data_IF_571331532366
#
_entry.id   IF_571331532366
#
_cell.length_a   1.000
_cell.length_b   1.000
_cell.length_c   1.000
_cell.angle_alpha   90.00
_cell.angle_beta   90.00
_cell.angle_gamma   90.00
#
_symmetry.space_group_name_H-M   'P 1'
#
loop_
_entity.id
_entity.type
_entity.pdbx_description
1 polymer ?
#
# COMPACT_ATOMS: atom_id res chain seq x y z
N UNK A 1 21.12 7.12 1.14
CA UNK A 1 21.87 6.26 1.62
C UNK A 1 20.91 4.79 0.38
N UNK A 2 22.06 3.63 0.25
CA UNK A 2 21.59 2.63 -0.57
C UNK A 2 20.19 2.13 0.74
N UNK A 3 18.87 2.19 -0.35
CA UNK A 3 17.76 1.87 -0.14
C UNK A 3 17.84 0.16 -0.02
N UNK A 4 17.80 -1.09 1.15
CA UNK A 4 17.85 -2.42 1.21
C UNK A 4 16.77 -2.48 0.15
N UNK A 5 16.67 -3.44 -0.91
CA UNK A 5 15.19 -3.43 -1.75
C UNK A 5 14.60 -4.71 -1.00
N UNK A 6 13.37 -4.41 -1.20
CA UNK A 6 12.54 -5.28 -0.44
C UNK A 6 12.29 -6.50 -1.60
N UNK A 7 12.60 -7.91 -0.62
CA UNK A 7 12.50 -8.80 -1.53
C UNK A 7 11.01 -9.82 -1.32
N UNK A 8 10.58 -9.42 -0.41
CA UNK A 8 8.95 -10.00 -0.35
C UNK A 8 7.83 -9.04 -1.45
N UNK A 9 7.14 -9.93 -2.45
CA UNK A 9 6.42 -10.21 -3.14
C UNK A 9 5.60 -8.50 -2.78
N UNK A 10 4.85 -8.88 -1.16
CA UNK A 10 4.38 -8.02 -0.88
C UNK A 10 4.14 -6.19 -0.59
N UNK A 11 5.83 -6.42 -0.68
CA UNK A 11 6.36 -5.12 -0.26
C UNK A 11 6.94 -4.42 -1.70
N UNK A 12 7.10 -5.19 -2.88
CA UNK A 12 7.99 -4.70 -3.73
C UNK A 12 7.14 -4.07 -4.40
N UNK A 13 6.28 -2.93 -4.77
CA UNK A 13 5.65 -1.92 -5.39
C UNK A 13 6.46 -0.75 -4.42
N UNK A 14 6.94 -1.00 -2.92
CA UNK A 14 7.44 0.41 -2.72
C UNK A 14 9.34 0.00 -3.13
N UNK A 15 9.66 -0.57 -3.97
CA UNK A 15 10.76 -0.62 -4.71
C UNK A 15 11.03 0.30 -5.63
N UNK A 16 9.61 -0.33 -6.64
CA UNK A 16 9.08 0.69 -7.62
C UNK A 16 8.88 2.17 -7.35
N UNK A 17 8.60 2.65 -6.06
CA UNK A 17 7.95 3.99 -5.91
C UNK A 17 9.22 4.76 -5.43
N UNK A 18 10.55 4.05 -4.74
CA UNK A 18 11.50 4.34 -4.21
C UNK A 18 12.30 4.72 -5.60
N UNK A 19 12.45 4.29 -6.54
CA UNK A 19 12.85 4.17 -8.22
C UNK A 19 12.26 5.40 -9.40
N UNK A 20 10.71 5.71 -8.96
CA UNK A 20 10.38 7.13 -9.23
C UNK A 20 10.64 8.09 -8.83
N UNK A 21 10.80 8.36 -7.19
CA UNK A 21 11.22 9.52 -6.77
C UNK A 21 11.35 8.36 -5.14
N UNK A 22 13.10 9.02 -4.59
CA UNK A 22 13.55 8.70 -3.43
C UNK A 22 12.15 8.41 -2.20
N UNK A 23 12.09 7.78 -1.65
CA UNK A 23 11.53 7.60 -0.11
C UNK A 23 11.78 7.89 1.31
N UNK A 24 11.92 8.67 2.07
CA UNK A 24 12.14 8.70 3.34
C UNK A 24 11.51 8.23 4.35
N UNK A 25 10.61 7.57 4.00
CA UNK A 25 9.57 5.86 5.05
C UNK A 25 9.02 5.31 4.40
N UNK A 26 8.67 4.02 4.81
CA UNK A 26 7.81 3.36 3.82
C UNK A 26 7.49 2.00 4.65
N UNK A 27 6.15 1.19 4.70
CA UNK A 27 5.66 0.23 5.43
C UNK A 27 4.76 -0.72 4.12
N UNK A 28 4.63 -1.96 4.86
CA UNK A 28 3.67 -2.76 3.75
C UNK A 28 3.08 -3.60 4.69
N UNK A 29 1.89 -3.90 4.45
CA UNK A 29 1.34 -4.50 5.29
C UNK A 29 1.55 -6.58 4.91
N UNK A 30 1.87 -7.09 5.77
CA UNK A 30 2.67 -8.77 5.72
C UNK A 30 1.31 -9.40 5.81
N UNK A 31 1.21 -10.27 5.29
CA UNK A 31 0.77 -11.78 5.59
C UNK A 31 1.15 -12.40 6.80
N UNK A 32 2.46 -12.24 6.87
CA UNK A 32 2.86 -13.02 8.22
C UNK A 32 4.24 -12.16 9.01
N UNK A 33 4.32 -10.99 9.31
CA UNK A 33 5.21 -10.53 10.02
C UNK A 33 5.57 -11.14 11.31
N UNK A 34 6.76 -11.06 11.51
CA UNK A 34 7.13 -11.35 13.09
C UNK A 34 6.95 -10.31 14.10
N UNK A 35 6.14 -10.57 15.35
CA UNK A 35 5.71 -9.19 15.81
C UNK A 35 6.10 -9.74 17.52
N UNK A 36 7.17 -8.51 18.04
CA UNK A 36 7.46 -8.54 19.36
C UNK A 36 6.66 -9.23 20.20
N UNK A 37 7.03 -9.89 20.99
CA UNK A 37 5.63 -10.27 22.50
C UNK A 37 6.53 -10.64 23.16
N UNK A 38 6.38 -9.67 23.77
CA UNK A 38 7.37 -9.51 25.32
C UNK A 38 8.69 -9.74 25.21
N UNK A 39 8.88 -11.12 25.33
CA UNK A 39 10.32 -11.48 25.26
C UNK A 39 10.76 -11.82 23.84
N UNK A 40 10.23 -12.80 22.96
CA UNK A 40 10.68 -12.83 21.95
C UNK A 40 9.73 -12.75 20.31
N UNK A 41 10.01 -12.82 18.90
CA UNK A 41 9.22 -12.61 17.92
C UNK A 41 8.33 -13.99 17.83
N UNK A 42 7.58 -13.51 17.74
CA UNK A 42 6.20 -14.45 17.19
C UNK A 42 5.84 -14.30 15.50
N UNK A 43 5.66 -15.24 15.01
CA UNK A 43 4.63 -14.63 13.46
C UNK A 43 3.50 -15.08 14.01
N UNK A 44 2.55 -13.88 13.34
CA UNK A 44 1.05 -13.79 13.36
C UNK A 44 0.59 -14.06 12.26
N UNK A 45 -0.39 -15.11 12.02
CA UNK A 45 -1.33 -14.61 10.37
C UNK A 45 -1.84 -13.87 10.14
N UNK A 46 -1.76 -13.10 9.33
CA UNK A 46 -2.58 -12.03 9.22
C UNK A 46 -3.08 -11.97 7.66
N UNK A 47 -2.87 -13.11 6.89
CA UNK A 47 -3.78 -13.47 5.78
C UNK A 47 -5.28 -12.70 5.63
N UNK A 48 -5.94 -13.05 6.66
CA UNK A 48 -7.39 -12.48 6.54
C UNK A 48 -7.43 -10.97 6.53
N UNK A 49 -6.71 -10.44 6.70
CA UNK A 49 -6.93 -8.97 6.72
C UNK A 49 -5.99 -8.03 5.24
N UNK A 50 -6.58 -7.32 4.83
CA UNK A 50 -6.49 -6.32 3.39
C UNK A 50 -4.66 -5.74 3.59
N UNK A 51 -4.48 -6.14 2.91
CA UNK A 51 -2.74 -5.53 2.24
C UNK A 51 -2.72 -3.81 2.25
N UNK A 52 -1.54 -3.26 2.45
CA UNK A 52 -1.64 -1.90 2.56
C UNK A 52 -0.41 -1.63 1.86
N UNK A 53 -0.04 -0.52 1.08
CA UNK A 53 1.30 0.02 0.74
C UNK A 53 1.51 1.34 1.01
N UNK A 54 2.21 1.52 2.44
CA UNK A 54 2.57 2.94 2.72
C UNK A 54 3.82 3.71 2.81
N UNK A 55 3.94 4.95 2.74
CA UNK A 55 4.94 5.45 1.86
C UNK A 55 4.91 6.86 1.79
N UNK A 56 6.08 7.44 1.66
CA UNK A 56 6.30 8.89 2.01
C UNK A 56 7.43 9.31 1.24
N UNK A 57 7.35 9.91 0.06
CA UNK A 57 8.98 10.62 -0.16
C UNK A 57 9.71 11.98 0.08
N UNK A 58 11.14 11.44 0.24
CA UNK A 58 12.14 12.64 0.42
C UNK A 58 11.57 13.96 -0.04
N UNK A 59 11.29 14.30 -1.69
CA UNK A 59 10.58 15.45 -1.93
C UNK A 59 9.27 15.27 -2.55
N UNK A 60 8.50 15.74 -1.95
CA UNK A 60 6.87 15.53 -2.89
C UNK A 60 6.95 16.11 -4.07
N UNK A 61 5.95 15.62 -4.84
CA UNK A 61 5.58 15.76 -6.60
C UNK A 61 4.42 15.40 -6.97
N UNK A 62 3.43 16.92 -6.83
CA UNK A 62 2.42 16.95 -7.21
C UNK A 62 2.26 15.96 -8.81
N UNK A 63 3.30 16.15 -9.62
CA UNK A 63 3.27 15.48 -10.83
C UNK A 63 3.14 13.91 -10.37
N UNK A 64 3.72 13.39 -10.00
CA UNK A 64 3.95 12.31 -10.15
C UNK A 64 3.27 11.61 -9.20
N UNK A 65 2.63 12.13 -8.03
CA UNK A 65 0.99 12.02 -7.17
C UNK A 65 0.05 11.59 -8.02
N UNK A 66 -0.04 12.62 -8.75
CA UNK A 66 -1.03 12.66 -10.19
C UNK A 66 -1.09 11.64 -10.80
N UNK A 67 -0.04 11.21 -11.19
CA UNK A 67 0.44 10.38 -12.29
C UNK A 67 0.13 8.94 -11.47
N UNK A 68 0.44 8.95 -10.51
CA UNK A 68 0.22 7.09 -9.91
C UNK A 68 -1.19 7.30 -9.16
N UNK A 69 -2.03 8.39 -8.89
CA UNK A 69 -3.25 8.15 -8.86
C UNK A 69 -3.98 7.86 -9.82
N UNK A 70 -4.18 8.05 -10.91
CA UNK A 70 -4.03 7.84 -12.49
C UNK A 70 -3.93 6.36 -12.89
N UNK A 71 -2.61 6.44 -12.91
CA UNK A 71 -2.19 4.87 -12.94
C UNK A 71 -2.91 3.75 -12.08
N UNK A 72 -3.25 3.78 -10.80
CA UNK A 72 -3.63 3.17 -9.71
C UNK A 72 -5.05 2.85 -10.03
N UNK A 73 -5.95 4.06 -10.38
CA UNK A 73 -7.27 4.29 -10.51
C UNK A 73 -7.73 3.51 -11.58
N UNK A 74 -6.63 3.55 -13.07
CA UNK A 74 -7.01 2.77 -13.98
C UNK A 74 -6.78 1.56 -13.91
N UNK A 75 -6.27 0.63 -12.86
CA UNK A 75 -5.79 -0.84 -12.85
C UNK A 75 -7.32 -1.66 -12.78
N UNK A 76 -7.47 -2.15 -13.67
CA UNK A 76 -8.74 -3.21 -13.24
C UNK A 76 -8.18 -5.32 -13.20
N UNK A 77 -8.15 -5.12 -12.01
CA UNK A 77 -8.05 -6.64 -11.64
C UNK A 77 -9.10 -6.93 -11.17
N UNK A 78 -8.54 -7.63 -10.05
CA UNK A 78 -9.62 -8.62 -8.73
C UNK A 78 -10.04 -7.80 -8.23
N UNK A 79 -9.79 -6.56 -7.95
CA UNK A 79 -10.63 -5.63 -6.49
C UNK A 79 -9.99 -3.94 -7.19
N UNK A 80 -10.71 -2.80 -6.69
CA UNK A 80 -10.56 -1.91 -6.93
C UNK A 80 -8.93 -1.19 -5.87
N UNK A 81 -8.28 -0.52 -6.67
CA UNK A 81 -7.61 0.17 -5.53
C UNK A 81 -7.12 1.88 -5.05
N UNK A 82 -7.26 2.06 -4.69
CA UNK A 82 -6.74 3.65 -4.28
C UNK A 82 -5.69 4.50 -3.68
N UNK A 83 -5.53 5.65 -4.08
CA UNK A 83 -4.18 6.59 -3.37
C UNK A 83 -4.57 7.48 -2.54
N UNK A 84 -4.84 7.27 -1.36
CA UNK A 84 -4.78 8.49 -0.29
C UNK A 84 -3.76 8.77 0.44
N UNK A 85 -3.75 10.40 0.40
CA UNK A 85 -3.27 10.98 1.02
C UNK A 85 -3.74 11.21 2.69
N UNK A 86 -2.80 11.18 3.55
CA UNK A 86 -3.09 11.90 5.01
C UNK A 86 -2.16 12.35 5.70
N UNK A 87 -2.57 13.62 5.86
CA UNK A 87 -1.80 14.55 6.94
C UNK A 87 -0.98 14.21 7.88
N UNK A 88 0.38 14.21 8.29
CA UNK A 88 0.97 14.38 9.29
C UNK A 88 0.55 14.95 11.05
N UNK A 89 0.31 14.31 11.45
CA UNK A 89 -0.79 14.49 12.66
C UNK A 89 0.57 15.82 13.66
N UNK A 90 1.88 15.79 13.64
CA UNK A 90 2.54 16.19 14.08
C UNK A 90 4.04 16.66 13.18
N UNK A 91 4.17 16.92 11.84
CA UNK A 91 4.63 17.41 10.96
C UNK A 91 3.91 18.21 9.99
N UNK A 92 4.44 19.08 8.97
CA UNK A 92 4.24 19.25 7.40
C UNK A 92 4.87 17.84 6.73
N UNK A 93 3.48 17.77 5.61
CA UNK A 93 3.89 16.84 4.80
C UNK A 93 2.55 15.68 4.83
N UNK A 94 2.72 14.86 4.03
CA UNK A 94 1.86 13.67 3.48
C UNK A 94 2.46 12.23 3.97
N UNK A 95 1.41 11.52 4.10
CA UNK A 95 1.67 9.74 3.95
C UNK A 95 0.82 9.92 3.07
N UNK A 96 1.70 9.07 2.23
CA UNK A 96 0.72 8.21 1.09
C UNK A 96 0.13 6.63 1.42
N UNK A 97 -1.12 6.50 1.18
CA UNK A 97 -1.34 5.18 1.38
C UNK A 97 -2.06 4.38 0.18
N UNK A 98 -1.86 3.54 -0.35
CA UNK A 98 -2.09 2.63 -1.44
C UNK A 98 -3.26 1.12 -0.80
N UNK A 99 -4.70 1.40 -0.50
CA UNK A 99 -5.30 0.20 -0.31
C UNK A 99 -6.42 0.25 -0.89
N UNK A 100 -7.34 -1.12 -0.83
CA UNK A 100 -8.34 -1.92 -1.37
C UNK A 100 -9.58 -0.72 -1.29
N UNK A 101 -10.17 0.04 -2.26
CA UNK A 101 -11.21 0.99 -2.48
C UNK A 101 -12.34 0.72 -1.09
N UNK A 102 -12.78 -1.20 -0.70
CA UNK A 102 -13.46 -1.23 -0.34
C UNK A 102 -13.50 -1.10 0.93
N UNK A 103 -11.82 -0.79 1.32
CA UNK A 103 -11.88 -0.39 2.97
C UNK A 103 -12.50 0.75 3.62
N UNK A 104 -12.88 1.77 2.46
CA UNK A 104 -13.79 2.67 2.77
C UNK A 104 -14.91 2.52 2.80
N UNK A 105 -15.65 2.28 2.02
CA UNK A 105 -16.88 1.32 1.49
C UNK A 105 -17.36 0.33 2.86
N UNK A 106 -16.73 0.07 3.41
CA UNK A 106 -17.74 -0.73 4.66
C UNK A 106 -17.54 0.14 6.01
N UNK A 107 -16.82 1.18 6.19
CA UNK A 107 -16.21 2.33 7.31
C UNK A 107 -17.29 2.41 7.87
N UNK A 108 -18.21 3.11 7.52
CA UNK A 108 -19.67 3.40 8.38
C UNK A 108 -20.24 1.98 8.65
N UNK A 109 -20.09 0.50 8.16
CA UNK A 109 -20.55 -0.41 9.17
C UNK A 109 -19.53 -1.11 9.73
N UNK A 110 -18.29 -1.10 9.67
CA UNK A 110 -17.38 -1.40 10.77
C UNK A 110 -17.76 -0.70 11.87
N UNK A 111 -17.65 0.89 12.01
CA UNK A 111 -17.77 1.70 12.97
C UNK A 111 -18.94 1.75 13.59
N UNK A 112 -20.31 1.33 13.46
CA UNK A 112 -21.35 0.78 13.69
C UNK A 112 -21.18 -0.52 14.87
N UNK A 113 -20.48 -1.07 14.23
CA UNK A 113 -19.89 -2.67 15.01
C UNK A 113 -18.54 -1.96 15.91
N UNK A 114 -18.23 -1.09 16.49
CA UNK A 114 -17.27 -0.54 17.00
C UNK A 114 -15.57 -1.45 16.59
N UNK A 115 -15.83 -1.66 15.04
CA UNK A 115 -14.56 -2.19 14.39
C UNK A 115 -13.82 -0.69 13.36
N UNK A 116 -12.58 -1.31 13.10
CA UNK A 116 -11.79 -0.82 12.19
C UNK A 116 -12.37 -1.96 10.79
N UNK A 117 -12.13 -0.55 9.79
CA UNK A 117 -12.77 -1.64 8.59
C UNK A 117 -11.68 -2.75 7.94
N UNK A 118 -10.60 -2.83 8.43
CA UNK A 118 -9.54 -4.00 8.18
C UNK A 118 -10.14 -5.57 9.57
N UNK A 119 -10.60 -4.75 10.38
CA UNK A 119 -11.06 -5.82 11.75
C UNK A 119 -12.74 -6.86 10.94
N UNK A 120 -13.42 -5.74 10.70
CA UNK A 120 -14.63 -6.25 10.04
C UNK A 120 -14.23 -7.26 8.69
N UNK A 121 -13.55 -6.46 8.05
CA UNK A 121 -12.88 -7.87 6.56
C UNK A 121 -12.93 -9.00 6.97
N UNK A 122 -11.73 -8.72 8.08
CA UNK A 122 -10.94 -10.18 8.56
C UNK A 122 -11.70 -10.95 9.42
N UNK A 123 -13.12 -10.21 9.79
CA UNK A 123 -13.78 -11.04 10.76
C UNK A 123 -15.10 -11.17 9.97
N UNK A 124 -15.73 -10.84 9.17
CA UNK A 124 -16.72 -11.03 7.78
C UNK A 124 -16.64 -11.38 7.36
N UNK A 125 -15.60 -11.46 6.01
CA UNK A 125 -15.30 -11.57 4.64
C UNK A 125 -13.74 -12.05 4.67
N UNK A 126 -13.54 -12.88 5.21
CA UNK A 126 -12.17 -13.47 5.59
C UNK A 126 -11.30 -13.64 4.13
N UNK A 127 -12.31 -13.88 3.37
CA UNK A 127 -11.38 -14.09 1.96
C UNK A 127 -11.13 -13.07 0.72
N UNK A 128 -11.38 -11.63 1.73
CA UNK A 128 -10.94 -10.37 1.12
C UNK A 128 -9.15 -10.77 1.00
N UNK A 129 -8.98 -10.90 2.30
CA UNK A 129 -7.52 -10.47 2.85
C UNK A 129 -6.68 -11.56 1.40
N UNK A 130 -6.59 -12.70 1.44
CA UNK A 130 -6.13 -13.31 0.44
C UNK A 130 -6.46 -12.70 -0.88
N UNK A 131 -7.76 -13.04 -1.46
CA UNK A 131 -8.00 -12.13 -3.03
C UNK A 131 -6.96 -10.44 -2.84
N UNK A 132 -7.41 -9.86 -1.92
CA UNK A 132 -6.28 -8.59 -2.13
C UNK A 132 -4.85 -8.57 -2.20
N UNK A 133 -4.34 -9.92 -1.46
CA UNK A 133 -2.73 -9.92 -1.69
C UNK A 133 -2.26 -10.74 -3.15
N UNK A 134 -3.14 -11.01 -3.89
CA UNK A 134 -3.11 -11.93 -4.99
C UNK A 134 -3.07 -10.88 -5.58
N UNK A 135 -3.95 -9.70 -5.87
CA UNK A 135 -4.34 -9.05 -6.78
C UNK A 135 -3.01 -7.87 -6.75
N UNK A 136 -2.43 -7.51 -5.42
CA UNK A 136 -1.26 -6.46 -5.31
C UNK A 136 -0.26 -6.99 -5.81
N UNK A 137 0.00 -8.08 -6.35
CA UNK A 137 0.97 -8.64 -7.03
C UNK A 137 0.46 -7.88 -8.86
N UNK A 138 -0.49 -8.13 -9.19
CA UNK A 138 -0.90 -7.88 -10.78
C UNK A 138 -0.76 -6.35 -10.23
N UNK A 139 -1.37 -5.61 -9.00
CA UNK A 139 -1.13 -4.18 -9.60
C UNK A 139 -0.04 -3.81 -9.43
N UNK A 140 1.18 -4.40 -8.69
CA UNK A 140 2.46 -4.20 -9.01
C UNK A 140 3.03 -4.44 -9.93
N UNK A 141 2.96 -5.16 -11.08
CA UNK A 141 3.22 -5.26 -12.43
C UNK A 141 2.86 -4.21 -13.35
N UNK A 142 1.17 -3.96 -12.77
CA UNK A 142 1.02 -2.94 -14.06
C UNK A 142 1.21 -1.77 -13.70
N UNK A 143 1.71 -1.29 -12.47
CA UNK A 143 2.21 0.06 -11.72
C UNK A 143 3.40 -0.03 -12.89
N UNK A 144 4.43 -1.17 -12.56
CA UNK A 144 5.61 -1.34 -12.83
C UNK A 144 5.88 -0.71 -14.56
N UNK A 145 4.60 -1.71 -15.61
CA UNK A 145 4.56 -1.51 -16.64
C UNK A 145 4.22 -0.07 -17.28
N UNK A 146 3.18 0.61 -16.46
CA UNK A 146 3.01 1.81 -16.72
C UNK A 146 3.80 3.05 -16.59
N UNK A 147 4.91 2.96 -15.74
CA UNK A 147 5.52 3.95 -15.69
C UNK A 147 7.27 3.76 -16.42
N UNK A 148 7.16 2.42 -17.15
CA UNK A 148 7.91 2.19 -18.02
C UNK A 148 7.42 2.83 -19.47
N UNK A 149 6.12 2.40 -19.85
CA UNK A 149 5.55 3.30 -21.14
C UNK A 149 5.81 4.77 -20.88
N UNK A 150 5.48 5.29 -19.95
CA UNK A 150 5.73 6.41 -19.67
C UNK A 150 6.96 7.33 -20.12
N UNK A 151 8.26 6.66 -19.66
CA UNK A 151 9.76 7.23 -19.84
C UNK A 151 9.67 7.88 -18.65
N UNK A 152 9.08 7.52 -17.33
CA UNK A 152 9.07 8.31 -16.33
C UNK A 152 10.28 8.00 -15.48
N UNK A 153 11.31 8.81 -15.91
CA UNK A 153 12.67 8.00 -14.92
C UNK A 153 13.08 9.28 -13.98
N UNK A 154 13.28 8.96 -12.83
CA UNK A 154 13.88 9.64 -11.74
C UNK A 154 14.66 10.71 -12.70
N UNK A 155 14.86 11.22 -13.97
CA UNK A 155 15.65 11.70 -13.97
C UNK A 155 15.59 13.15 -15.05
N UNK A 156 13.96 12.87 -15.15
CA UNK A 156 13.72 13.93 -15.83
C UNK A 156 12.50 15.38 -14.64
N UNK A 157 12.86 14.98 -13.56
CA UNK A 157 12.19 15.92 -12.34
C UNK A 157 13.30 17.40 -11.62
#
# INVERSE_FOLDING_TARGET
MDVTRILDSEGELLNILHDLNALEWRKYGQRNPEVWRGDHFEREDRSRFPPYIAFRFEKESEYIISILNEVIGSYNGLISWVLMGRERYASSGMNWVIEPAYIKEVEAKAQSLGQSSESYLAKYEPEFGPIAFEDLVGLTEYIRKKFSELNISANEL
#
